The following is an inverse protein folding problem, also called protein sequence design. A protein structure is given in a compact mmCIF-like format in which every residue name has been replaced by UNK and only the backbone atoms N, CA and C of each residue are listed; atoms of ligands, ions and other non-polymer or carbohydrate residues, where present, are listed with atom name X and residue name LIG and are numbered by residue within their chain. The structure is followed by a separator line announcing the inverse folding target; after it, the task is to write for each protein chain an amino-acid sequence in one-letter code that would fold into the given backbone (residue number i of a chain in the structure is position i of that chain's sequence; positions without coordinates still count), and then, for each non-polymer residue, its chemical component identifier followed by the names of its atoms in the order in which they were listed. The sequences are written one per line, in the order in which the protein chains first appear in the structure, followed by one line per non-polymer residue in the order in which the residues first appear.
data_IF_548516063860
#
_entry.id   IF_548516063860
#
_cell.length_a   1.000
_cell.length_b   1.000
_cell.length_c   1.000
_cell.angle_alpha   90.00
_cell.angle_beta   90.00
_cell.angle_gamma   90.00
#
_symmetry.space_group_name_H-M   'P 1'
#
loop_
_entity.id
_entity.type
_entity.pdbx_description
1 polymer ?
#
# COMPACT_ATOMS: atom_id res chain seq x y z
N UNK A 1 -2.68 23.47 -13.72
CA UNK A 1 -1.96 22.85 -13.04
C UNK A 1 -1.78 22.81 -11.61
N UNK A 2 -2.67 22.15 -10.77
CA UNK A 2 -2.43 22.43 -8.77
C UNK A 2 -1.04 22.04 -9.08
N UNK A 3 -0.23 22.49 -8.12
CA UNK A 3 1.16 21.96 -7.69
C UNK A 3 1.13 21.20 -6.47
N UNK A 4 0.75 19.89 -6.75
CA UNK A 4 0.48 18.73 -5.67
C UNK A 4 1.67 18.12 -5.05
N UNK A 5 1.61 18.33 -3.63
CA UNK A 5 2.61 18.24 -2.89
C UNK A 5 3.40 16.60 -3.12
N UNK A 6 4.91 17.04 -3.55
CA UNK A 6 5.65 15.45 -3.66
C UNK A 6 5.52 14.83 -2.20
N UNK A 7 4.75 13.96 -2.24
CA UNK A 7 4.66 13.09 -0.44
C UNK A 7 5.92 12.00 -0.52
N UNK A 8 6.11 11.42 -1.31
CA UNK A 8 7.50 10.40 -1.41
C UNK A 8 7.75 10.98 -3.31
N UNK A 9 9.29 10.93 -2.87
CA UNK A 9 10.18 10.91 -3.53
C UNK A 9 11.69 9.47 -3.55
N UNK A 10 11.89 9.10 -4.94
CA UNK A 10 12.60 8.02 -4.87
C UNK A 10 13.59 8.57 -6.11
N UNK A 11 15.18 8.61 -5.45
CA UNK A 11 16.16 8.66 -6.94
C UNK A 11 17.51 7.50 -6.57
N UNK A 12 17.07 6.76 -8.15
CA UNK A 12 18.22 5.58 -8.13
C UNK A 12 18.28 5.03 -6.92
N UNK A 13 17.04 4.23 -6.61
CA UNK A 13 16.88 3.15 -5.77
C UNK A 13 17.27 2.02 -5.89
N UNK A 14 18.44 1.26 -5.30
CA UNK A 14 18.88 -0.37 -5.62
C UNK A 14 18.73 -1.09 -4.68
N UNK A 15 18.56 -2.49 -4.81
CA UNK A 15 18.20 -3.28 -3.49
C UNK A 15 18.85 -4.75 -4.09
N UNK A 16 19.68 -5.41 -3.32
CA UNK A 16 20.60 -6.15 -4.06
C UNK A 16 20.18 -6.94 -2.43
N UNK A 17 20.15 -9.09 -2.65
CA UNK A 17 19.84 -9.71 -1.98
C UNK A 17 21.00 -10.61 -2.23
N UNK A 18 22.25 -10.73 -1.63
CA UNK A 18 23.57 -11.43 -2.33
C UNK A 18 24.11 -10.82 -2.90
N UNK A 19 24.09 -11.81 -4.20
CA UNK A 19 24.03 -11.63 -5.89
C UNK A 19 22.82 -11.21 -6.31
N UNK A 20 22.33 -11.22 -6.34
CA UNK A 20 20.59 -10.79 -6.85
C UNK A 20 20.43 -9.64 -6.81
N UNK A 21 20.54 -8.81 -7.87
CA UNK A 21 19.80 -7.39 -8.11
C UNK A 21 18.51 -7.45 -8.42
N UNK A 22 17.59 -6.90 -7.82
CA UNK A 22 16.07 -6.75 -7.56
C UNK A 22 15.72 -5.48 -8.10
N UNK A 23 16.11 -4.47 -7.40
CA UNK A 23 15.92 -2.89 -7.77
C UNK A 23 16.95 -2.48 -8.26
N UNK A 24 16.92 -2.08 -9.93
CA UNK A 24 18.11 -1.35 -10.87
C UNK A 24 18.18 0.30 -11.29
N UNK A 25 18.30 0.81 -9.81
CA UNK A 25 18.08 2.27 -10.17
C UNK A 25 16.27 2.95 -10.30
N UNK A 26 15.45 2.35 -9.27
CA UNK A 26 14.70 2.93 -9.38
C UNK A 26 14.09 4.31 -9.06
N UNK A 27 13.98 5.43 -10.13
CA UNK A 27 13.55 6.93 -10.01
C UNK A 27 11.77 7.09 -10.33
N UNK A 28 11.25 7.88 -8.92
CA UNK A 28 9.47 8.17 -9.39
C UNK A 28 9.50 8.97 -8.11
N UNK A 29 8.30 9.63 -8.80
CA UNK A 29 7.89 10.70 -7.91
C UNK A 29 6.57 10.36 -7.32
N UNK A 30 5.71 10.13 -6.03
CA UNK A 30 4.83 10.18 -5.74
C UNK A 30 3.79 11.68 -5.00
N UNK A 31 2.87 11.59 -5.72
CA UNK A 31 2.24 13.17 -5.03
C UNK A 31 1.04 12.67 -4.16
N UNK A 32 0.59 13.92 -3.19
CA UNK A 32 -0.43 14.33 -2.36
C UNK A 32 -1.74 13.91 -2.80
N UNK A 33 -2.78 13.00 -2.64
CA UNK A 33 -4.25 12.68 -3.10
C UNK A 33 -3.92 12.09 -4.75
N UNK A 34 -2.82 11.20 -4.86
CA UNK A 34 -2.51 10.47 -5.88
C UNK A 34 -2.88 8.60 -5.37
N UNK A 35 -3.81 8.20 -6.47
CA UNK A 35 -3.58 6.51 -6.35
C UNK A 35 -3.10 6.17 -7.92
N UNK A 36 -1.62 5.53 -7.35
CA UNK A 36 -0.54 4.59 -8.21
C UNK A 36 -0.95 3.39 -7.71
N UNK A 37 -1.01 2.89 -9.25
CA UNK A 37 -0.65 0.95 -9.00
C UNK A 37 0.60 0.88 -9.59
N UNK A 38 1.48 -0.58 -9.56
CA UNK A 38 2.17 -0.86 -9.85
C UNK A 38 1.92 -2.01 -10.62
N UNK A 39 2.12 -2.54 -11.40
CA UNK A 39 2.22 -3.88 -12.07
C UNK A 39 3.17 -4.42 -12.65
N UNK A 40 3.00 -5.69 -12.86
CA UNK A 40 4.02 -6.72 -14.01
C UNK A 40 4.26 -8.37 -13.13
N UNK A 41 4.98 -8.93 -14.18
CA UNK A 41 5.63 -9.88 -13.81
C UNK A 41 6.28 -10.25 -12.11
N UNK A 42 5.20 -11.59 -11.98
CA UNK A 42 5.61 -11.71 -10.28
C UNK A 42 7.52 -11.93 -10.51
N UNK A 43 7.94 -11.57 -9.51
CA UNK A 43 9.42 -11.76 -9.33
C UNK A 43 10.27 -10.57 -10.19
N UNK A 44 9.21 -9.55 -10.56
CA UNK A 44 9.62 -7.77 -11.22
C UNK A 44 9.87 -6.95 -10.21
N UNK A 45 10.09 -7.28 -8.77
CA UNK A 45 10.30 -6.42 -7.86
C UNK A 45 9.84 -5.66 -6.87
N UNK A 46 8.20 -5.53 -7.38
CA UNK A 46 7.44 -5.10 -7.26
C UNK A 46 6.93 -4.45 -5.55
N UNK A 47 6.81 -5.59 -4.75
CA UNK A 47 7.08 -5.80 -3.48
C UNK A 47 8.33 -5.31 -2.77
N UNK A 48 9.45 -5.72 -3.08
CA UNK A 48 10.63 -4.98 -2.84
C UNK A 48 10.58 -3.71 -3.22
N UNK A 49 10.11 -3.33 -3.78
CA UNK A 49 9.87 -1.84 -4.26
C UNK A 49 9.23 -0.98 -3.06
N UNK A 50 8.28 -1.56 -3.05
CA UNK A 50 7.35 -0.78 -2.11
C UNK A 50 7.39 -0.78 -0.42
N UNK A 51 8.09 -2.27 -0.22
CA UNK A 51 8.73 -2.19 0.84
C UNK A 51 10.08 -1.54 1.63
N UNK A 52 10.88 -1.33 0.41
CA UNK A 52 11.63 -0.56 0.42
C UNK A 52 10.98 1.39 0.82
N UNK A 53 9.83 1.88 0.22
CA UNK A 53 9.27 2.73 0.25
C UNK A 53 9.42 3.32 2.10
N UNK A 54 8.84 2.23 2.99
CA UNK A 54 9.32 2.72 4.14
C UNK A 54 9.93 1.71 5.70
N UNK A 55 10.68 1.29 4.49
CA UNK A 55 12.21 0.85 5.10
C UNK A 55 12.26 -0.41 5.68
N UNK A 56 10.84 -1.04 5.43
CA UNK A 56 10.89 -2.27 5.97
C UNK A 56 12.34 -3.35 5.19
N UNK A 57 12.05 -3.19 3.73
CA UNK A 57 13.26 -3.59 3.33
C UNK A 57 14.55 -1.88 3.27
N UNK A 58 15.49 -2.24 3.78
CA UNK A 58 16.79 -1.27 3.43
C UNK A 58 17.31 -1.34 1.98
N UNK A 59 17.10 -0.39 1.24
CA UNK A 59 18.00 -0.44 -0.32
C UNK A 59 19.28 -0.68 -0.08
N UNK A 60 19.69 -0.91 -0.88
CA UNK A 60 21.52 -1.03 -1.11
C UNK A 60 22.01 0.41 -1.41
N UNK A 61 21.21 1.11 -2.11
CA UNK A 61 21.81 2.26 -2.34
C UNK A 61 20.30 3.46 -3.17
N UNK A 62 20.93 4.47 -3.42
CA UNK A 62 19.78 5.28 -3.76
C UNK A 62 19.03 6.58 -2.25
N UNK A 63 18.27 7.04 -2.53
CA UNK A 63 17.38 7.73 -1.52
C UNK A 63 15.90 7.58 -1.32
N UNK A 64 15.17 8.07 -0.57
CA UNK A 64 14.03 8.02 -0.86
C UNK A 64 13.70 9.62 0.53
N UNK A 65 13.10 10.18 -0.16
CA UNK A 65 12.45 11.44 0.60
C UNK A 65 10.89 11.08 0.76
N UNK A 66 10.70 11.25 2.44
CA UNK A 66 9.56 11.32 2.73
C UNK A 66 9.41 12.78 2.85
N UNK A 67 8.19 13.46 2.75
CA UNK A 67 8.03 14.60 2.95
C UNK A 67 9.47 15.50 3.13
N UNK A 68 10.54 15.34 1.78
CA UNK A 68 11.55 16.47 1.82
C UNK A 68 12.23 15.76 2.61
N UNK A 69 12.49 14.50 3.48
CA UNK A 69 13.56 13.95 4.72
C UNK A 69 14.13 12.69 4.04
N UNK A 70 15.14 12.82 3.84
CA UNK A 70 15.68 11.56 3.30
C UNK A 70 15.46 10.25 4.46
N UNK A 71 14.44 9.23 4.46
CA UNK A 71 14.46 8.04 5.41
C UNK A 71 15.28 7.44 5.19
N UNK A 72 16.21 7.09 4.50
CA UNK A 72 17.65 6.31 4.31
C UNK A 72 18.48 6.19 5.47
N UNK A 73 18.60 7.67 6.17
CA UNK A 73 19.95 8.18 6.55
C UNK A 73 19.34 8.90 8.47
N UNK A 74 18.35 8.43 8.33
CA UNK A 74 17.99 8.47 9.79
C UNK A 74 17.16 6.94 10.34
N UNK A 75 17.65 7.19 11.77
CA UNK A 75 17.32 5.70 12.58
C UNK A 75 16.76 6.17 14.17
N UNK A 76 16.22 5.20 14.34
CA UNK A 76 15.50 5.25 15.63
C UNK A 76 14.28 5.73 15.49
N UNK A 77 14.01 6.43 16.74
CA UNK A 77 12.40 6.94 16.77
C UNK A 77 12.32 8.34 15.74
N UNK A 78 12.90 8.84 14.82
CA UNK A 78 13.12 9.40 13.64
C UNK A 78 12.09 9.00 12.44
N UNK A 79 12.70 7.61 12.45
CA UNK A 79 12.05 6.64 11.21
C UNK A 79 10.86 5.96 11.64
N UNK A 80 10.83 5.49 12.97
CA UNK A 80 9.34 5.06 13.74
C UNK A 80 8.21 6.29 13.07
N UNK A 81 8.57 7.55 13.05
CA UNK A 81 7.40 8.56 13.53
C UNK A 81 7.15 8.55 12.00
N UNK A 82 8.74 8.58 10.85
CA UNK A 82 8.02 8.52 9.44
C UNK A 82 6.68 7.15 8.91
N UNK A 83 7.34 6.09 9.82
CA UNK A 83 6.15 4.62 9.34
C UNK A 83 5.34 5.13 10.23
N UNK A 84 4.80 5.63 11.34
CA UNK A 84 3.31 6.28 11.86
C UNK A 84 2.93 7.10 10.69
N UNK A 85 3.25 7.73 9.69
CA UNK A 85 2.65 8.53 8.32
C UNK A 85 2.31 7.61 7.51
N UNK A 86 2.97 6.45 7.56
CA UNK A 86 2.65 5.76 6.11
C UNK A 86 2.10 4.01 6.46
N UNK A 87 1.01 3.94 6.42
CA UNK A 87 0.53 2.75 6.28
C UNK A 87 0.75 1.32 5.71
N UNK A 88 0.45 0.15 5.94
CA UNK A 88 1.02 -0.53 5.17
C UNK A 88 -0.05 -1.46 5.28
N UNK A 89 -0.15 -2.19 4.23
CA UNK A 89 -1.06 -3.44 4.04
C UNK A 89 -0.81 -4.91 3.22
N UNK A 90 -0.85 -5.94 3.45
CA UNK A 90 0.17 -6.61 3.09
C UNK A 90 -0.90 -8.21 2.52
N UNK A 91 -0.46 -8.66 1.80
CA UNK A 91 -0.57 -10.04 1.29
C UNK A 91 -1.45 -10.64 2.52
N UNK A 92 -0.85 -11.12 3.07
CA UNK A 92 -0.91 -11.63 4.55
C UNK A 92 -1.48 -10.91 5.28
N UNK A 93 -2.59 -11.36 5.86
CA UNK A 93 -3.62 -10.24 6.88
C UNK A 93 -2.60 -9.78 8.45
N UNK A 94 -2.33 -10.32 9.01
CA UNK A 94 -0.94 -10.21 10.06
C UNK A 94 -1.75 -9.41 10.91
N UNK A 95 -2.99 -10.16 11.26
CA UNK A 95 -3.79 -9.79 12.71
C UNK A 95 -3.48 -10.21 13.74
N UNK A 96 -2.68 -10.25 14.90
CA UNK A 96 -2.94 -10.26 16.08
C UNK A 96 -3.78 -11.42 16.41
N UNK A 97 -3.57 -12.91 16.38
CA UNK A 97 -4.92 -14.36 16.27
C UNK A 97 -5.24 -13.96 18.38
N UNK A 98 -4.18 -13.65 19.29
CA UNK A 98 -4.56 -13.34 20.88
C UNK A 98 -5.13 -12.31 21.09
N UNK A 99 -5.84 -11.20 19.84
CA UNK A 99 -6.28 -10.45 20.00
C UNK A 99 -7.67 -10.39 19.41
N UNK A 100 -8.62 -9.63 20.26
CA UNK A 100 -10.05 -9.35 19.17
C UNK A 100 -9.58 -8.02 18.28
N UNK A 101 -11.09 -8.11 17.17
CA UNK A 101 -11.10 -7.01 16.41
C UNK A 101 -10.44 -5.73 17.24
N UNK A 102 -11.44 -5.17 18.02
CA UNK A 102 -11.25 -3.93 19.05
C UNK A 102 -9.87 -3.92 19.52
N UNK A 103 -9.07 -4.55 19.87
CA UNK A 103 -7.46 -4.65 20.80
C UNK A 103 -6.73 -4.85 19.38
N UNK A 104 -6.58 -5.27 18.24
CA UNK A 104 -6.01 -5.29 16.85
C UNK A 104 -6.06 -3.58 16.72
N UNK A 105 -7.38 -3.10 16.51
CA UNK A 105 -7.44 -1.46 15.80
C UNK A 105 -7.24 -0.75 17.40
N UNK A 106 -7.07 -0.79 18.17
CA UNK A 106 -6.71 0.19 19.31
C UNK A 106 -5.24 0.16 19.89
N UNK A 107 -4.29 -0.89 19.76
CA UNK A 107 -3.11 -1.14 20.68
C UNK A 107 -2.49 0.10 19.82
N UNK A 108 -1.91 0.45 18.64
CA UNK A 108 -1.33 1.10 18.06
C UNK A 108 -1.77 2.41 18.60
N UNK A 109 -2.80 2.76 18.12
CA UNK A 109 -3.16 4.41 18.56
C UNK A 109 -3.39 4.98 20.15
N UNK A 110 -3.49 4.31 20.58
CA UNK A 110 -3.13 4.12 22.29
C UNK A 110 -1.81 4.11 22.68
N UNK A 111 -1.00 3.35 22.13
CA UNK A 111 1.03 2.55 22.59
C UNK A 111 1.57 4.15 22.34
N UNK A 112 1.19 4.41 21.11
CA UNK A 112 2.20 5.04 20.02
C UNK A 112 1.58 6.61 19.88
N UNK A 113 0.52 6.54 19.62
CA UNK A 113 -0.61 8.38 19.43
C UNK A 113 -0.54 8.78 20.83
N UNK A 114 -0.84 7.73 22.30
CA UNK A 114 -1.18 8.26 23.56
C UNK A 114 -2.76 8.50 23.22
N UNK A 115 -3.25 8.33 22.52
CA UNK A 115 -4.72 8.32 22.29
C UNK A 115 -5.49 7.56 23.66
N UNK A 116 -6.43 8.51 23.96
CA UNK A 116 -7.35 7.81 24.56
C UNK A 116 -8.04 6.16 24.80
N UNK A 117 -8.36 5.67 25.34
CA UNK A 117 -8.74 4.17 25.10
C UNK A 117 -9.85 4.28 24.59
N UNK A 118 -10.86 5.29 25.35
CA UNK A 118 -12.45 5.48 24.87
C UNK A 118 -12.13 6.36 22.86
N UNK A 119 -11.79 7.49 23.33
CA UNK A 119 -11.18 7.98 21.66
C UNK A 119 -10.96 6.52 20.86
N UNK A 120 -9.82 5.87 21.07
CA UNK A 120 -9.58 4.73 19.87
C UNK A 120 -10.67 3.91 19.78
N UNK A 121 -11.38 3.42 20.77
CA UNK A 121 -12.42 2.54 20.31
C UNK A 121 -13.96 3.53 19.52
N UNK A 122 -13.95 4.39 19.97
CA UNK A 122 -14.90 5.19 19.02
C UNK A 122 -14.60 5.71 17.83
N UNK A 123 -13.12 6.01 17.49
CA UNK A 123 -12.63 5.99 16.41
C UNK A 123 -12.66 4.66 15.23
N UNK A 124 -12.47 3.10 16.04
CA UNK A 124 -12.44 2.03 15.66
C UNK A 124 -13.65 1.81 15.07
N UNK A 125 -15.01 2.11 15.91
CA UNK A 125 -16.52 1.74 15.49
C UNK A 125 -16.49 2.25 14.53
N UNK A 126 -16.34 3.81 14.39
CA UNK A 126 -16.75 4.31 12.66
C UNK A 126 -15.95 3.66 11.69
N UNK A 127 -14.63 4.00 12.10
CA UNK A 127 -14.24 2.74 10.93
C UNK A 127 -14.35 1.53 10.49
N UNK A 128 -14.61 0.76 11.17
CA UNK A 128 -15.49 -0.71 11.41
C UNK A 128 -16.82 -0.57 10.43
N UNK A 129 -17.67 0.85 10.88
CA UNK A 129 -18.84 0.80 10.62
C UNK A 129 -18.33 1.32 8.79
N UNK A 130 -17.91 2.10 8.35
CA UNK A 130 -17.16 2.66 6.84
C UNK A 130 -16.99 1.17 6.03
N UNK A 131 -16.91 0.30 6.69
CA UNK A 131 -16.07 -1.39 6.15
C UNK A 131 -17.51 -2.46 5.90
N UNK A 132 -18.54 -1.61 7.13
CA UNK A 132 -19.49 -2.62 6.85
C UNK A 132 -19.48 -4.28 8.04
N UNK A 133 -18.54 -3.89 8.95
CA UNK A 133 -18.10 -4.56 9.92
C UNK A 133 -18.17 -4.18 11.29
N UNK A 134 -18.79 -2.85 11.77
CA UNK A 134 -19.09 -2.83 13.11
C UNK A 134 -19.21 -4.08 13.81
N UNK A 135 -20.23 -4.85 13.85
CA UNK A 135 -20.95 -6.16 14.58
C UNK A 135 -19.51 -6.88 14.68
N UNK A 136 -18.75 -6.95 14.25
CA UNK A 136 -17.54 -7.80 14.51
C UNK A 136 -16.09 -7.32 15.30
N UNK A 137 -16.49 -6.01 16.21
CA UNK A 137 -15.18 -5.83 16.88
C UNK A 137 -14.88 -6.24 17.98
N UNK A 138 -15.45 -7.56 18.66
CA UNK A 138 -15.18 -8.44 19.47
C UNK A 138 -15.18 -9.72 19.45
N UNK A 139 -15.08 -9.90 17.55
CA UNK A 139 -14.30 -11.36 17.11
C UNK A 139 -13.09 -11.17 17.20
N UNK A 140 -12.72 -12.57 16.93
CA UNK A 140 -11.70 -12.85 17.03
C UNK A 140 -10.81 -13.29 15.48
N UNK A 141 -9.87 -13.28 14.99
CA UNK A 141 -9.34 -13.54 13.45
C UNK A 141 -9.80 -14.78 13.39
N UNK A 142 -9.75 -15.82 14.06
CA UNK A 142 -10.28 -16.95 13.58
C UNK A 142 -11.64 -17.48 13.15
N UNK A 143 -12.35 -16.08 13.66
CA UNK A 143 -13.84 -16.20 13.07
C UNK A 143 -14.23 -15.44 12.14
N UNK A 144 -13.10 -15.09 11.58
CA UNK A 144 -13.25 -14.08 10.53
C UNK A 144 -13.19 -14.89 8.72
N UNK A 145 -13.44 -14.02 7.91
CA UNK A 145 -13.11 -14.65 6.22
C UNK A 145 -12.15 -13.87 5.88
N UNK A 146 -11.66 -14.47 5.02
CA UNK A 146 -10.32 -13.80 4.11
C UNK A 146 -10.75 -12.27 3.89
N UNK A 147 -11.48 -11.74 3.08
CA UNK A 147 -12.20 -10.38 3.05
C UNK A 147 -12.61 -9.42 4.53
N UNK A 148 -13.11 -10.15 5.34
CA UNK A 148 -13.10 -9.26 6.63
C UNK A 148 -11.76 -8.96 7.48
N UNK A 149 -10.88 -10.53 7.49
CA UNK A 149 -9.59 -9.74 7.69
C UNK A 149 -9.06 -8.72 7.43
N UNK A 150 -8.94 -9.02 6.03
CA UNK A 150 -8.83 -7.72 4.72
C UNK A 150 -9.19 -6.77 5.21
N UNK A 151 -10.06 -6.33 5.16
CA UNK A 151 -10.82 -5.09 5.56
C UNK A 151 -10.29 -4.72 6.74
N UNK A 152 -10.66 -5.00 7.94
CA UNK A 152 -9.80 -5.08 9.28
C UNK A 152 -8.59 -4.74 9.41
N UNK A 153 -7.69 -5.27 8.32
CA UNK A 153 -6.18 -4.86 8.58
C UNK A 153 -6.22 -3.13 8.19
N UNK A 154 -7.17 -3.25 6.70
CA UNK A 154 -7.16 -1.77 6.19
C UNK A 154 -7.56 -0.74 7.51
N UNK A 155 -8.45 -1.00 7.94
CA UNK A 155 -8.87 -0.32 9.21
C UNK A 155 -7.69 -0.20 9.94
N UNK A 156 -7.06 -0.90 10.37
CA UNK A 156 -6.16 -0.92 11.64
C UNK A 156 -5.14 -0.13 10.99
N UNK A 157 -4.65 -0.25 9.78
CA UNK A 157 -3.36 0.87 8.82
C UNK A 157 -4.37 2.23 9.35
N UNK A 158 -5.35 2.54 8.78
CA UNK A 158 -6.63 4.12 9.32
C UNK A 158 -6.60 4.76 10.28
N UNK A 159 -6.45 3.80 11.08
CA UNK A 159 -6.56 4.31 12.49
C UNK A 159 -5.00 4.89 13.17
N UNK A 160 -4.20 4.68 12.43
CA UNK A 160 -2.91 5.49 12.56
C UNK A 160 -2.86 7.17 11.81
N UNK A 161 -4.04 7.53 10.88
CA UNK A 161 -4.18 8.53 10.29
C UNK A 161 -2.71 8.77 9.33
N UNK A 162 -2.97 7.91 8.63
CA UNK A 162 -1.64 7.89 7.52
C UNK A 162 -1.73 8.33 6.76
N UNK A 163 -0.52 9.33 5.85
CA UNK A 163 -1.04 10.52 5.06
C UNK A 163 -0.62 9.66 3.33
N UNK A 164 0.17 8.29 3.67
CA UNK A 164 0.72 7.37 2.31
C UNK A 164 -0.29 5.82 3.03
N UNK A 165 -1.09 5.14 2.06
CA UNK A 165 -1.21 3.81 2.05
C UNK A 165 -0.46 3.24 1.11
N UNK A 166 -0.07 2.22 1.86
CA UNK A 166 0.94 1.05 0.70
C UNK A 166 0.21 -0.39 0.87
N UNK A 167 0.14 -0.75 0.06
CA UNK A 167 -1.12 -2.10 -0.63
C UNK A 167 0.38 -2.94 -1.29
N UNK A 168 0.68 -4.23 -0.43
CA UNK A 168 1.16 -5.10 -0.86
C UNK A 168 0.67 -6.06 -0.72
N UNK A 169 -0.08 -6.58 -2.84
CA UNK A 169 -1.18 -7.48 -3.62
C UNK A 169 -2.12 -7.82 -2.36
N UNK A 170 -2.96 -6.50 -1.71
CA UNK A 170 -3.91 -7.01 -1.08
C UNK A 170 -4.84 -8.00 -1.26
N UNK A 171 -5.47 -8.04 -2.17
CA UNK A 171 -6.36 -9.42 -3.06
C UNK A 171 -5.99 -11.23 -3.03
N UNK A 172 -4.62 -10.83 -3.30
CA UNK A 172 -4.06 -12.21 -3.75
C UNK A 172 -3.76 -13.32 -2.83
N UNK A 173 -4.54 -13.21 -1.41
CA UNK A 173 -4.48 -14.59 -0.66
C UNK A 173 -5.83 -14.82 -0.10
N UNK A 174 -7.22 -14.25 -1.05
CA UNK A 174 -8.52 -13.82 -1.49
C UNK A 174 -8.86 -15.21 -1.82
N UNK A 175 -10.50 -15.63 -1.93
CA UNK A 175 -11.15 -16.40 -2.80
C UNK A 175 -11.44 -15.21 -3.83
N UNK A 176 -11.83 -15.47 -5.15
CA UNK A 176 -12.75 -14.38 -5.94
C UNK A 176 -14.00 -13.86 -5.29
N UNK A 177 -14.53 -14.67 -4.82
CA UNK A 177 -15.78 -13.76 -4.05
C UNK A 177 -15.31 -12.88 -3.38
N UNK A 178 -14.18 -12.80 -2.67
CA UNK A 178 -14.17 -12.38 -1.44
C UNK A 178 -13.33 -10.64 -2.08
N UNK A 179 -12.93 -10.77 -3.22
CA UNK A 179 -11.87 -10.15 -3.86
C UNK A 179 -12.75 -8.39 -3.96
N UNK A 180 -14.07 -8.67 -4.61
CA UNK A 180 -14.53 -7.09 -4.80
C UNK A 180 -14.98 -6.37 -3.34
N UNK A 181 -15.12 -7.02 -2.14
CA UNK A 181 -15.91 -6.03 -0.84
C UNK A 181 -14.52 -5.35 -0.28
N UNK A 182 -12.95 -5.78 -0.61
CA UNK A 182 -11.78 -5.17 -0.42
C UNK A 182 -11.51 -4.39 -1.49
N UNK A 183 -11.89 -4.38 -2.95
CA UNK A 183 -11.29 -3.33 -3.99
C UNK A 183 -12.39 -2.44 -3.66
N UNK A 184 -14.08 -2.43 -3.11
CA UNK A 184 -15.06 -1.44 -2.87
C UNK A 184 -14.13 -0.30 -1.83
N UNK A 185 -13.86 -0.76 -0.98
CA UNK A 185 -13.04 -0.30 0.32
C UNK A 185 -11.80 0.59 -0.25
N UNK A 186 -11.45 0.32 -1.11
CA UNK A 186 -10.25 0.80 -1.56
C UNK A 186 -10.66 1.72 -2.56
N UNK A 187 -11.91 1.75 -3.35
CA UNK A 187 -11.90 2.41 -4.19
C UNK A 187 -12.77 3.70 -3.31
N UNK A 188 -13.53 3.39 -2.18
CA UNK A 188 -13.88 4.83 -1.51
C UNK A 188 -12.44 5.30 -0.56
N UNK A 189 -11.67 5.06 -0.33
CA UNK A 189 -10.51 5.17 0.21
C UNK A 189 -9.40 6.55 -0.88
N UNK A 190 -9.74 5.85 -2.30
CA UNK A 190 -9.37 6.97 -3.34
C UNK A 190 -10.21 8.05 -3.40
N UNK A 191 -11.48 7.87 -3.66
CA UNK A 191 -12.70 8.62 -3.91
C UNK A 191 -12.65 9.78 -2.48
N UNK A 192 -12.14 9.27 -1.25
CA UNK A 192 -11.79 9.86 -0.41
C UNK A 192 -10.45 10.85 -0.52
N UNK A 193 -9.75 11.12 -1.20
CA UNK A 193 -8.71 11.62 -1.76
C UNK A 193 -7.16 11.04 -0.62
N UNK A 194 -7.56 9.67 -0.19
CA UNK A 194 -5.97 9.15 0.41
C UNK A 194 -4.95 9.14 -0.96
N UNK A 195 -3.96 8.96 -0.14
CA UNK A 195 -2.61 8.91 -1.44
C UNK A 195 -2.25 7.15 -1.18
N UNK A 196 -2.13 6.44 -2.05
CA UNK A 196 -2.18 5.20 -2.07
C UNK A 196 -1.19 4.69 -3.11
N UNK A 197 -0.21 4.13 -3.09
CA UNK A 197 0.76 3.34 -3.72
C UNK A 197 0.16 1.41 -3.65
N UNK A 198 -0.13 0.92 -4.72
CA UNK A 198 -0.73 -0.19 -4.59
C UNK A 198 -0.07 -0.87 -5.56
N UNK A 199 0.46 -2.23 -4.90
CA UNK A 199 0.94 -3.52 -6.27
C UNK A 199 -0.52 -4.45 -5.89
N UNK A 200 -0.63 -4.77 -7.47
CA UNK A 200 -1.65 -5.08 -7.54
C UNK A 200 -1.51 -6.23 -8.94
N UNK A 201 -2.17 -7.43 -9.00
CA UNK A 201 -2.94 -8.35 -9.64
C UNK A 201 -4.22 -8.06 -11.02
N UNK A 202 -4.89 -6.84 -9.94
CA UNK A 202 -6.11 -6.50 -10.60
C UNK A 202 -5.94 -5.26 -11.35
N UNK A 203 -6.01 -5.91 -12.92
CA UNK A 203 -5.74 -5.03 -13.78
C UNK A 203 -6.94 -3.71 -14.12
N UNK A 204 -8.30 -4.27 -13.88
CA UNK A 204 -9.52 -3.45 -13.43
C UNK A 204 -9.45 -2.09 -12.38
N UNK A 205 -9.04 -2.73 -11.19
CA UNK A 205 -8.78 -1.56 -10.44
C UNK A 205 -7.21 -0.75 -10.49
N UNK A 206 -6.64 -1.04 -11.14
CA UNK A 206 -5.34 -0.43 -11.82
C UNK A 206 -5.64 0.69 -12.85
N UNK A 207 -6.77 0.40 -14.17
CA UNK A 207 -7.46 0.80 -15.09
C UNK A 207 -8.14 1.87 -14.42
N UNK A 208 -8.89 1.95 -13.75
CA UNK A 208 -10.63 2.24 -13.50
C UNK A 208 -10.11 3.39 -12.53
N UNK A 209 -9.19 2.92 -10.80
CA UNK A 209 -9.14 3.77 -9.90
C UNK A 209 -8.20 4.53 -9.36
N UNK A 210 -7.17 3.71 -10.39
CA UNK A 210 -5.33 4.67 -10.04
C UNK A 210 -5.41 5.43 -11.01
N UNK A 211 -5.04 6.82 -10.89
CA UNK A 211 -4.54 8.35 -11.38
C UNK A 211 -3.06 7.63 -12.48
N UNK A 212 -2.46 6.95 -12.11
CA UNK A 212 -1.20 6.65 -13.09
C UNK A 212 -1.17 5.54 -12.69
N UNK A 213 -0.21 4.28 -13.47
CA UNK A 213 0.22 3.10 -13.44
C UNK A 213 1.91 3.27 -13.48
N UNK A 214 2.26 2.29 -13.11
CA UNK A 214 3.54 1.68 -13.36
C UNK A 214 3.78 0.19 -13.29
N UNK A 215 4.33 0.58 -14.76
CA UNK A 215 4.49 -0.87 -15.00
C UNK A 215 6.16 -1.38 -14.73
N UNK A 216 6.58 -2.13 -14.15
CA UNK A 216 8.13 -2.80 -13.45
C UNK A 216 7.97 -4.16 -13.57
N UNK A 217 9.45 -4.42 -14.35
CA UNK A 217 9.75 -5.67 -14.82
C UNK A 217 11.41 -5.41 -14.25
N UNK A 218 11.74 -6.39 -14.32
CA UNK A 218 13.25 -7.20 -14.64
C UNK A 218 13.86 -6.59 -13.09
N UNK A 219 13.12 -5.36 -12.12
CA UNK A 219 14.04 -4.31 -11.54
C UNK A 219 13.64 -2.89 -11.79
N UNK A 220 13.21 -2.45 -13.43
CA UNK A 220 13.09 -1.57 -13.53
C UNK A 220 12.09 -1.00 -14.07
N UNK A 221 11.60 0.59 -13.87
CA UNK A 221 10.40 1.02 -14.21
C UNK A 221 10.48 0.39 -16.10
N UNK A 222 9.49 0.10 -16.79
CA UNK A 222 9.05 -0.11 -18.03
C UNK A 222 8.47 0.89 -19.02
N UNK A 223 7.21 1.59 -17.75
CA UNK A 223 6.49 2.41 -18.26
C UNK A 223 5.68 2.89 -16.89
N UNK A 224 5.66 4.08 -16.84
CA UNK A 224 5.23 5.55 -16.08
C UNK A 224 4.48 6.43 -16.54
N UNK A 225 3.06 6.28 -16.61
CA UNK A 225 1.93 7.15 -17.32
C UNK A 225 0.25 7.25 -16.55
N UNK A 226 -0.13 7.83 -16.76
CA UNK A 226 -1.70 7.86 -16.31
C UNK A 226 -2.09 7.02 -16.90
N UNK A 227 -2.95 5.98 -15.67
CA UNK A 227 -3.57 4.56 -15.95
C UNK A 227 -4.64 4.74 -17.02
N UNK A 228 -5.70 5.20 -18.06
CA UNK A 228 -6.02 5.63 -19.20
C UNK A 228 -4.80 4.84 -20.19
N UNK A 229 -4.17 5.58 -19.94
CA UNK A 229 -2.56 5.95 -21.69
C UNK A 229 -2.44 4.70 -21.74
N UNK A 230 -1.55 4.24 -20.41
CA UNK A 230 -0.83 2.78 -20.23
C UNK A 230 -1.57 1.64 -20.78
N UNK A 231 -3.07 1.76 -20.54
CA UNK A 231 -3.56 0.23 -20.46
C UNK A 231 -4.09 0.41 -22.48
N UNK A 232 -4.66 1.76 -22.64
CA UNK A 232 -5.18 2.23 -24.11
C UNK A 232 -4.07 1.85 -24.67
N UNK A 233 -2.70 2.82 -24.99
CA UNK A 233 -1.57 2.99 -25.64
C UNK A 233 -0.12 2.52 -24.86
N UNK A 234 -0.37 1.48 -24.93
CA UNK A 234 1.16 0.89 -24.05
C UNK A 234 2.60 0.60 -25.25
N UNK A 235 3.48 1.23 -24.92
CA UNK A 235 4.67 2.00 -25.93
C UNK A 235 5.59 0.50 -25.82
N UNK A 236 5.73 -0.11 -24.59
CA UNK A 236 6.95 -1.39 -24.49
C UNK A 236 6.38 -2.46 -25.09
N UNK A 237 7.32 -3.19 -25.69
CA UNK A 237 6.44 -4.09 -26.25
C UNK A 237 6.73 -5.54 -24.92
N UNK A 238 7.49 -5.37 -23.62
CA UNK A 238 7.38 -6.02 -22.40
C UNK A 238 6.38 -5.64 -22.18
N UNK A 239 5.57 -4.37 -22.31
CA UNK A 239 3.97 -4.52 -21.38
C UNK A 239 2.71 -4.62 -22.31
N UNK A 240 3.27 -4.07 -23.77
CA UNK A 240 1.97 -5.24 -24.58
C UNK A 240 1.84 -6.94 -24.05
N UNK A 241 3.26 -7.63 -23.81
CA UNK A 241 3.20 -9.00 -23.91
C UNK A 241 2.25 -9.05 -22.39
N UNK A 242 3.04 -7.96 -21.31
CA UNK A 242 2.10 -8.82 -19.94
C UNK A 242 0.90 -8.72 -20.16
N UNK A 243 0.04 -7.67 -20.50
CA UNK A 243 -0.94 -7.10 -20.69
C UNK A 243 -1.84 -8.20 -21.32
N UNK A 244 -1.39 -8.42 -22.73
CA UNK A 244 -2.06 -9.98 -23.49
C UNK A 244 -2.32 -10.97 -22.37
N UNK A 245 -1.55 -11.51 -21.89
CA UNK A 245 -1.40 -12.27 -20.80
C UNK A 245 -2.42 -12.50 -19.22
N UNK A 246 -3.23 -11.10 -19.07
CA UNK A 246 -3.45 -10.86 -18.14
C UNK A 246 -4.93 -10.62 -18.27
N UNK A 247 -5.46 -9.80 -19.68
CA UNK A 247 -6.62 -8.87 -19.47
C UNK A 247 -7.02 -9.84 -20.49
#
# INVERSE_FOLDING_TARGET
MENKREILKVVDLQKKFHKLEVLKGISTTFHENEVVSIIGPSGGGKSTFLRCLNLLEQPTSGQILFDGTDICTIKGKAIDHCRQRMGMVFQQFNLFNNMDVMHNLTAAPVRIKGMSQSDAQEKALELLAKVGLADRADAYPSQLSGGQKQRITIVRSLMMDPEVMLFDEPTSALDPEMIGEVLDVMKDLAESGMTMIVVTHEMRFAREVSSRTIFLDGGVIGEDKPSHELFSHPESPRLVTFLNKVL
#
